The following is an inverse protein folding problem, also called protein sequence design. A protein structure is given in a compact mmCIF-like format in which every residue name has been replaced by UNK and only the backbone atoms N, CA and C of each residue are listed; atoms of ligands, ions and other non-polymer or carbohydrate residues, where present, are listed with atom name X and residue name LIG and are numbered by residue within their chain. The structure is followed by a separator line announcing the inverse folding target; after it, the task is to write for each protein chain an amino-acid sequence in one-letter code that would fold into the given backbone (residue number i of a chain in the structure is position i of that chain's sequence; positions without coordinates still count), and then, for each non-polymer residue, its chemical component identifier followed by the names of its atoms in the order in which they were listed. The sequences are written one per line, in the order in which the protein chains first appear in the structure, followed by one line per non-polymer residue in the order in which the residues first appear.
data_IF_797447925879
#
_entry.id   IF_797447925879
#
_cell.length_a   1.000
_cell.length_b   1.000
_cell.length_c   1.000
_cell.angle_alpha   90.00
_cell.angle_beta   90.00
_cell.angle_gamma   90.00
#
_symmetry.space_group_name_H-M   'P 1'
#
loop_
_entity.id
_entity.type
_entity.pdbx_description
1 polymer ?
#
# COMPACT_ATOMS: atom_id res chain seq x y z
N UNK A 1 -12.10 1.41 42.07
CA UNK A 1 -11.19 2.83 41.54
C UNK A 1 -10.45 2.32 40.33
N UNK A 2 -11.16 3.05 39.77
CA UNK A 2 -11.16 3.11 37.46
C UNK A 2 -9.79 3.54 37.27
N UNK A 3 -8.98 2.56 37.02
CA UNK A 3 -7.50 3.26 36.78
C UNK A 3 -7.67 3.75 35.00
N UNK A 4 -7.71 5.10 35.21
CA UNK A 4 -7.81 6.10 34.00
C UNK A 4 -6.45 5.69 32.92
N UNK A 5 -6.50 4.47 32.04
CA UNK A 5 -5.28 4.31 31.47
C UNK A 5 -5.04 6.03 30.54
N UNK A 6 -4.22 6.25 31.25
CA UNK A 6 -3.46 7.90 30.84
C UNK A 6 -3.26 7.42 29.12
N UNK A 7 -3.65 7.69 28.13
CA UNK A 7 -3.61 7.60 26.46
C UNK A 7 -2.10 7.99 26.07
N UNK A 8 -1.06 7.60 26.38
CA UNK A 8 0.18 8.34 25.75
C UNK A 8 -0.47 9.00 24.02
N UNK A 9 0.03 10.58 24.18
CA UNK A 9 -0.33 11.41 22.81
C UNK A 9 0.65 11.06 21.87
N UNK A 10 1.17 10.99 20.67
CA UNK A 10 1.63 10.66 19.87
C UNK A 10 2.61 11.73 19.70
N UNK A 11 4.20 11.72 19.70
CA UNK A 11 5.19 12.73 19.77
C UNK A 11 6.13 12.42 18.94
N UNK A 12 6.42 13.66 18.28
CA UNK A 12 7.81 13.27 17.18
C UNK A 12 9.31 12.80 18.50
N UNK A 13 9.69 11.91 18.18
CA UNK A 13 10.71 11.61 18.58
C UNK A 13 12.12 11.73 18.22
N UNK A 14 12.17 12.00 16.89
CA UNK A 14 13.16 12.26 16.41
C UNK A 14 13.61 12.81 15.15
N UNK A 15 14.14 13.46 13.83
CA UNK A 15 14.45 13.24 12.67
C UNK A 15 15.76 12.78 12.48
N UNK A 16 15.25 11.92 11.05
CA UNK A 16 16.50 10.96 10.85
C UNK A 16 17.42 11.64 9.52
N UNK A 17 18.32 12.05 9.62
CA UNK A 17 19.32 12.59 8.46
C UNK A 17 19.16 11.43 7.43
N UNK A 18 18.58 11.34 6.00
CA UNK A 18 18.80 10.71 5.26
C UNK A 18 19.69 11.04 3.68
N UNK A 19 19.73 10.65 2.82
CA UNK A 19 20.08 11.09 1.13
C UNK A 19 19.04 12.28 0.87
N UNK A 20 19.36 12.66 0.08
CA UNK A 20 18.76 13.98 -1.41
C UNK A 20 17.34 13.50 -2.01
N UNK A 21 16.88 14.18 -1.95
CA UNK A 21 15.44 13.41 -2.69
C UNK A 21 14.81 12.46 -1.93
N UNK A 22 14.83 12.23 -0.90
CA UNK A 22 13.85 10.72 -0.20
C UNK A 22 12.38 10.97 -1.19
N UNK A 23 11.95 9.70 -1.33
CA UNK A 23 10.81 9.42 -2.47
C UNK A 23 10.08 8.01 -2.06
N UNK A 24 10.76 6.74 -2.14
CA UNK A 24 10.00 5.65 -1.24
C UNK A 24 10.44 5.25 -0.19
N UNK A 25 9.52 4.81 0.47
CA UNK A 25 9.83 3.87 1.76
C UNK A 25 8.76 2.45 2.04
N UNK A 26 9.69 1.56 2.34
CA UNK A 26 9.08 0.19 2.37
C UNK A 26 9.68 0.11 4.29
N UNK A 27 8.53 -0.86 4.41
CA UNK A 27 9.01 -1.62 6.00
C UNK A 27 9.54 -3.06 5.92
N UNK A 28 10.13 -3.66 6.80
CA UNK A 28 9.94 -5.28 6.59
C UNK A 28 9.51 -5.52 7.60
N UNK A 29 8.34 -6.51 7.28
CA UNK A 29 7.06 -7.39 8.09
C UNK A 29 7.28 -7.79 9.39
N UNK A 30 8.61 -7.94 9.98
CA UNK A 30 9.04 -7.74 11.39
C UNK A 30 9.04 -6.45 11.98
N UNK A 31 9.09 -5.11 11.15
CA UNK A 31 9.09 -4.04 11.60
C UNK A 31 10.29 -4.08 12.41
N UNK A 32 11.49 -4.97 12.25
CA UNK A 32 12.99 -3.77 12.12
C UNK A 32 13.81 -2.94 11.28
N UNK A 33 13.58 -2.76 10.19
CA UNK A 33 13.87 -2.03 9.01
C UNK A 33 13.23 -0.95 8.56
N UNK A 34 13.52 -0.33 8.19
CA UNK A 34 13.14 0.87 7.12
C UNK A 34 13.67 1.13 6.04
N UNK A 35 13.25 1.20 4.30
CA UNK A 35 14.23 1.15 3.38
C UNK A 35 13.65 2.43 3.47
N UNK A 36 14.57 3.67 2.40
CA UNK A 36 14.11 5.13 2.29
C UNK A 36 15.34 5.15 0.77
N UNK A 37 14.29 5.33 -0.64
CA UNK A 37 15.67 5.59 -1.29
C UNK A 37 15.69 7.12 -1.60
N UNK A 38 16.74 7.48 -1.99
CA UNK A 38 17.08 8.71 -1.99
C UNK A 38 17.74 9.40 -3.55
N UNK A 39 16.67 9.65 -3.86
CA UNK A 39 16.51 9.68 -5.61
C UNK A 39 17.60 10.44 -6.21
N UNK A 40 18.06 11.85 -5.24
CA UNK A 40 19.30 12.18 -5.85
C UNK A 40 20.75 12.07 -5.67
N UNK A 41 20.98 11.30 -4.57
CA UNK A 41 22.14 10.50 -4.39
C UNK A 41 22.41 9.47 -4.46
N UNK A 42 21.64 8.58 -5.34
CA UNK A 42 21.42 6.78 -5.79
C UNK A 42 21.65 6.36 -4.99
N UNK A 43 21.35 6.65 -3.50
CA UNK A 43 20.97 5.66 -2.43
C UNK A 43 19.90 5.03 -2.04
N UNK A 44 19.76 4.12 -0.73
CA UNK A 44 18.89 3.88 -0.15
C UNK A 44 19.44 3.83 1.54
N UNK A 45 18.96 4.48 2.32
CA UNK A 45 19.30 4.91 3.56
C UNK A 45 18.50 3.44 4.26
N UNK A 46 19.32 2.20 5.07
CA UNK A 46 18.68 2.06 5.88
C UNK A 46 18.24 2.57 7.11
N UNK A 47 16.73 2.89 7.83
CA UNK A 47 16.90 2.95 9.47
C UNK A 47 16.39 2.06 10.11
N UNK A 48 17.34 1.76 11.00
CA UNK A 48 16.85 0.97 12.08
C UNK A 48 16.08 0.96 13.04
N UNK A 49 14.44 0.56 13.14
CA UNK A 49 13.52 0.83 14.53
C UNK A 49 14.05 0.82 15.80
N UNK A 50 15.27 -0.39 16.06
CA UNK A 50 15.84 -0.33 17.22
C UNK A 50 16.50 1.25 17.79
N UNK A 51 17.50 1.40 16.86
CA UNK A 51 18.46 2.79 17.07
C UNK A 51 17.72 3.79 17.16
N UNK A 52 16.66 3.68 16.19
CA UNK A 52 15.57 4.78 15.10
C UNK A 52 16.92 5.87 14.52
N UNK A 53 17.98 5.53 13.78
CA UNK A 53 18.60 6.19 13.20
C UNK A 53 19.20 5.48 11.60
N UNK A 54 19.41 5.72 11.09
CA UNK A 54 20.50 5.11 9.99
C UNK A 54 21.77 4.28 10.60
N UNK A 55 21.50 3.08 9.85
CA UNK A 55 22.95 2.12 9.94
C UNK A 55 23.24 1.70 9.04
N UNK A 56 22.92 2.21 7.86
CA UNK A 56 23.68 1.79 6.42
C UNK A 56 22.97 2.84 5.52
N UNK A 57 23.94 3.40 4.50
CA UNK A 57 23.64 3.82 3.26
C UNK A 57 24.13 3.08 2.24
N UNK A 58 23.50 2.77 1.69
CA UNK A 58 23.53 1.57 0.60
C UNK A 58 23.42 2.23 -0.92
N UNK A 59 24.55 1.89 -1.58
CA UNK A 59 24.85 3.03 -2.92
C UNK A 59 23.69 1.95 -4.46
N UNK A 60 23.23 2.31 -5.32
CA UNK A 60 21.93 1.64 -5.95
C UNK A 60 22.35 1.96 -7.08
N UNK A 61 21.36 1.82 -7.97
CA UNK A 61 21.71 2.87 -9.19
C UNK A 61 20.76 4.36 -9.31
N UNK A 62 20.98 4.71 -10.31
CA UNK A 62 20.64 5.90 -10.71
C UNK A 62 19.05 6.41 -10.62
N UNK A 63 18.26 7.51 -9.53
CA UNK A 63 17.87 7.74 -9.42
C UNK A 63 16.45 6.70 -8.85
N UNK A 64 16.83 6.10 -7.63
CA UNK A 64 16.07 5.17 -6.83
C UNK A 64 14.67 5.66 -6.88
N UNK A 65 13.03 5.00 -6.97
CA UNK A 65 12.02 5.46 -6.85
C UNK A 65 11.17 4.35 -5.77
N UNK A 66 11.20 3.26 -6.48
CA UNK A 66 10.62 2.43 -5.84
C UNK A 66 11.41 1.36 -5.08
N UNK A 67 10.80 0.84 -4.05
CA UNK A 67 11.58 -0.13 -2.92
C UNK A 67 9.86 -1.32 -2.44
N UNK A 68 10.73 -2.27 -3.01
CA UNK A 68 10.03 -3.38 -2.25
C UNK A 68 10.68 -4.00 -1.40
N UNK A 69 10.59 -4.97 0.27
CA UNK A 69 11.10 -5.70 0.59
C UNK A 69 10.57 -7.40 0.24
N UNK A 70 11.04 -8.18 0.38
CA UNK A 70 10.77 -9.24 0.09
C UNK A 70 9.81 -10.01 0.97
N UNK A 71 8.74 -10.83 0.65
CA UNK A 71 7.60 -11.43 2.04
C UNK A 71 8.71 -12.46 2.91
N UNK A 72 10.22 -12.85 2.44
CA UNK A 72 10.38 -13.21 3.27
C UNK A 72 11.14 -13.05 4.35
N UNK A 73 11.68 -11.58 4.27
CA UNK A 73 12.57 -10.56 4.62
C UNK A 73 14.27 -10.40 4.13
N UNK A 74 14.74 -11.78 3.74
CA UNK A 74 16.18 -11.67 3.65
C UNK A 74 16.83 -11.03 2.77
N UNK A 75 15.88 -10.30 1.93
CA UNK A 75 16.51 -9.39 0.72
C UNK A 75 15.17 -8.11 0.11
N UNK A 76 15.64 -7.10 -0.60
CA UNK A 76 14.76 -6.07 -0.85
C UNK A 76 15.50 -5.43 -2.41
N UNK A 77 14.32 -4.76 -2.96
CA UNK A 77 14.71 -5.03 -4.70
C UNK A 77 14.19 -3.31 -4.94
N UNK A 78 14.95 -2.22 -5.29
CA UNK A 78 15.24 -0.74 -5.52
C UNK A 78 15.12 -0.93 -7.09
N UNK A 79 13.60 -0.19 -7.83
CA UNK A 79 13.76 0.33 -8.78
C UNK A 79 14.47 1.66 -9.17
N UNK A 80 15.37 1.15 -9.99
CA UNK A 80 16.72 2.60 -10.52
C UNK A 80 16.05 3.47 -11.70
N UNK A 81 15.03 3.79 -11.74
CA UNK A 81 13.95 4.52 -12.83
C UNK A 81 15.12 4.86 -14.26
N UNK A 82 16.20 6.01 -13.66
CA UNK A 82 17.16 6.84 -14.56
C UNK A 82 18.19 5.45 -14.75
N UNK A 83 18.29 4.66 -14.33
CA UNK A 83 19.39 3.44 -14.96
C UNK A 83 19.21 1.93 -15.27
N UNK A 84 16.84 2.06 -15.41
CA UNK A 84 17.10 0.91 -15.81
C UNK A 84 17.53 -0.45 -14.91
N UNK A 85 17.48 -0.25 -14.29
CA UNK A 85 17.51 -1.59 -13.92
C UNK A 85 17.31 -1.55 -12.18
N UNK A 86 17.23 -2.97 -11.57
CA UNK A 86 16.75 -2.67 -10.02
C UNK A 86 18.43 -3.49 -9.09
N UNK A 87 18.27 -2.56 -8.26
CA UNK A 87 19.29 -3.16 -7.17
C UNK A 87 18.80 -4.14 -5.95
N UNK A 88 19.33 -5.40 -6.10
CA UNK A 88 19.56 -6.53 -4.96
C UNK A 88 19.74 -6.04 -4.13
N UNK A 89 19.71 -6.03 -2.74
CA UNK A 89 19.67 -5.42 -1.19
C UNK A 89 19.47 -6.96 -0.67
N UNK A 90 21.02 -7.43 0.11
CA UNK A 90 21.22 -8.28 1.02
C UNK A 90 20.32 -7.73 2.48
N UNK A 91 19.86 -8.04 3.13
CA UNK A 91 18.77 -7.30 4.29
C UNK A 91 19.84 -8.08 5.61
N UNK A 92 20.38 -9.00 5.73
CA UNK A 92 21.00 -9.57 6.93
C UNK A 92 22.58 -8.55 6.73
N UNK A 93 22.94 -8.19 5.49
CA UNK A 93 24.25 -7.50 5.37
C UNK A 93 24.02 -6.14 5.38
N UNK A 94 22.83 -5.35 4.85
CA UNK A 94 22.82 -4.50 4.53
C UNK A 94 23.20 -3.68 3.33
N UNK A 95 23.74 -4.35 2.73
CA UNK A 95 24.76 -4.01 1.47
C UNK A 95 23.85 -4.75 0.34
N UNK A 96 23.89 -3.75 -0.91
CA UNK A 96 24.30 -4.03 -2.39
C UNK A 96 24.88 -4.97 -2.67
N UNK A 97 23.95 -6.47 -3.11
CA UNK A 97 24.60 -7.58 -3.60
C UNK A 97 24.72 -6.98 -5.48
N UNK A 98 24.00 -7.01 -5.76
CA UNK A 98 24.09 -6.81 -7.40
C UNK A 98 23.08 -5.68 -8.17
N UNK A 99 23.00 -5.68 -9.73
CA UNK A 99 21.74 -4.77 -10.23
C UNK A 99 21.85 -5.89 -11.23
N UNK A 100 20.13 -6.15 -10.84
CA UNK A 100 19.75 -6.57 -12.01
C UNK A 100 18.96 -5.75 -13.42
N UNK A 101 19.53 -6.36 -14.45
CA UNK A 101 19.44 -5.06 -15.41
C UNK A 101 17.82 -5.62 -16.15
N UNK A 102 17.26 -4.34 -16.09
CA UNK A 102 15.33 -4.38 -16.30
C UNK A 102 15.74 -4.02 -17.27
N UNK A 103 14.20 -3.30 -18.25
CA UNK A 103 13.88 -2.56 -19.37
C UNK A 103 13.80 -1.57 -18.99
N UNK A 104 13.42 -0.50 -19.73
CA UNK A 104 13.74 1.34 -19.91
C UNK A 104 12.67 1.78 -18.37
N UNK A 105 12.15 2.34 -18.35
CA UNK A 105 12.23 3.08 -16.80
C UNK A 105 11.53 2.19 -15.63
N UNK A 106 12.18 1.63 -14.91
CA UNK A 106 11.84 0.84 -13.75
C UNK A 106 10.42 1.49 -12.78
N UNK A 107 9.20 0.90 -12.19
CA UNK A 107 9.03 2.44 -11.73
C UNK A 107 8.18 1.42 -10.10
N UNK A 108 7.49 0.37 -10.44
CA UNK A 108 6.61 -0.30 -8.86
C UNK A 108 7.02 -1.86 -8.94
N UNK A 109 7.23 -2.17 -8.04
CA UNK A 109 7.18 -3.88 -7.76
C UNK A 109 6.88 -4.30 -6.91
N UNK A 110 6.43 -5.88 -7.55
CA UNK A 110 5.51 -6.19 -6.37
C UNK A 110 6.32 -7.88 -6.26
N UNK A 111 6.34 -8.44 -5.19
CA UNK A 111 6.80 -9.95 -5.19
C UNK A 111 5.38 -10.98 -4.97
N UNK A 112 5.68 -11.84 -4.98
CA UNK A 112 4.97 -13.31 -4.68
C UNK A 112 5.12 -13.53 -3.10
N UNK A 113 3.82 -14.12 -2.76
CA UNK A 113 3.64 -13.84 -1.42
C UNK A 113 4.79 -14.97 -1.15
N UNK A 114 5.34 -15.80 -1.64
CA UNK A 114 6.18 -16.82 -1.50
C UNK A 114 7.67 -16.36 -2.00
N UNK A 115 7.92 -15.48 -2.34
CA UNK A 115 8.88 -14.51 -2.41
C UNK A 115 9.99 -14.84 -3.63
N UNK A 116 9.33 -15.97 -4.37
CA UNK A 116 10.13 -16.92 -5.35
C UNK A 116 10.22 -15.75 -6.91
N UNK A 117 9.65 -14.79 -6.63
CA UNK A 117 9.31 -14.14 -8.31
C UNK A 117 9.12 -12.37 -7.95
N UNK A 118 9.80 -11.70 -8.45
CA UNK A 118 9.19 -10.10 -8.45
C UNK A 118 8.31 -9.57 -10.07
N UNK A 119 8.26 -8.79 -9.98
CA UNK A 119 7.25 -8.10 -11.40
C UNK A 119 7.48 -6.72 -11.20
N UNK A 120 8.07 -6.22 -12.55
CA UNK A 120 8.64 -4.96 -12.75
C UNK A 120 7.84 -4.16 -13.11
N UNK A 121 7.56 -2.89 -13.38
CA UNK A 121 6.91 -2.40 -14.85
C UNK A 121 7.70 -1.58 -14.97
N UNK A 122 7.73 -1.59 -16.54
CA UNK A 122 9.05 -0.19 -17.16
C UNK A 122 8.17 0.12 -18.33
N UNK A 123 8.17 1.96 -18.10
CA UNK A 123 6.67 1.94 -18.24
C UNK A 123 7.24 2.93 -19.41
N UNK A 124 8.68 3.20 -20.01
CA UNK A 124 9.04 3.06 -21.57
C UNK A 124 8.96 2.19 -22.53
N UNK A 125 9.24 0.37 -22.10
CA UNK A 125 9.76 0.05 -22.79
C UNK A 125 8.24 -0.95 -22.94
N UNK A 126 6.87 -0.62 -22.05
CA UNK A 126 5.64 -0.96 -22.34
C UNK A 126 5.60 -2.96 -22.03
N UNK A 127 6.39 -2.89 -20.87
CA UNK A 127 6.78 -4.61 -19.98
C UNK A 127 6.42 -4.64 -18.83
N UNK A 128 6.86 -5.48 -18.46
CA UNK A 128 6.65 -5.96 -16.97
C UNK A 128 7.60 -7.24 -17.03
N UNK A 129 9.17 -7.17 -16.50
CA UNK A 129 9.92 -7.87 -16.00
C UNK A 129 9.65 -8.72 -15.46
N UNK A 130 9.85 -9.94 -15.16
CA UNK A 130 9.53 -11.17 -13.91
C UNK A 130 11.07 -11.44 -13.76
N UNK A 131 11.20 -11.14 -12.56
CA UNK A 131 12.71 -11.66 -12.01
C UNK A 131 12.83 -12.80 -11.06
N UNK A 132 13.25 -14.03 -11.41
CA UNK A 132 13.50 -15.36 -10.32
C UNK A 132 14.33 -14.43 -9.62
N UNK A 133 13.82 -14.69 -8.13
CA UNK A 133 14.37 -14.12 -6.73
C UNK A 133 15.87 -14.80 -6.94
N UNK A 134 16.04 -16.66 -6.69
CA UNK A 134 16.41 -17.34 -7.05
C UNK A 134 17.86 -17.00 -7.35
N UNK A 135 17.30 -16.61 -8.74
CA UNK A 135 18.44 -16.63 -9.98
C UNK A 135 19.23 -14.97 -10.07
N UNK A 136 18.33 -14.00 -9.65
CA UNK A 136 18.37 -13.02 -9.49
C UNK A 136 18.85 -12.32 -10.78
N UNK A 137 17.94 -12.65 -11.77
CA UNK A 137 17.75 -12.42 -13.22
C UNK A 137 16.39 -12.28 -13.77
N UNK A 138 16.43 -11.36 -14.61
CA UNK A 138 14.83 -11.34 -15.65
C UNK A 138 14.96 -12.52 -16.27
N UNK A 139 13.59 -13.62 -15.68
CA UNK A 139 13.77 -14.55 -16.89
C UNK A 139 12.60 -14.48 -17.95
N UNK A 140 11.86 -13.53 -17.89
CA UNK A 140 10.50 -13.26 -18.77
C UNK A 140 10.43 -11.66 -18.91
N UNK A 141 10.13 -11.20 -20.09
CA UNK A 141 9.70 -10.31 -20.20
C UNK A 141 8.08 -10.14 -20.86
N UNK A 142 7.31 -9.55 -20.55
CA UNK A 142 5.93 -9.59 -20.08
C UNK A 142 5.77 -8.30 -21.66
N UNK A 143 4.99 -8.22 -22.70
CA UNK A 143 4.44 -6.83 -23.55
C UNK A 143 3.28 -7.04 -22.59
N UNK A 144 2.77 -5.74 -22.29
CA UNK A 144 1.65 -4.99 -21.71
C UNK A 144 1.26 -3.98 -22.56
N UNK A 145 0.19 -2.86 -22.02
CA UNK A 145 -0.41 -1.90 -22.77
C UNK A 145 0.92 -0.87 -22.61
N UNK A 146 0.66 0.52 -23.14
CA UNK A 146 1.18 1.92 -22.78
C UNK A 146 1.22 2.23 -21.73
N UNK A 147 2.15 2.84 -21.00
CA UNK A 147 3.11 3.31 -20.13
C UNK A 147 2.98 2.39 -19.02
N UNK A 148 3.23 1.55 -18.41
CA UNK A 148 2.56 1.05 -17.51
C UNK A 148 2.86 1.44 -16.19
N UNK A 149 2.05 1.54 -15.29
CA UNK A 149 2.28 2.13 -13.84
C UNK A 149 1.60 1.27 -12.30
N UNK A 150 1.09 1.16 -12.62
CA UNK A 150 -0.16 0.51 -11.42
C UNK A 150 0.57 -0.65 -11.66
N UNK A 151 0.43 -1.59 -10.73
CA UNK A 151 0.75 -2.96 -10.41
C UNK A 151 -0.11 -3.34 -8.99
N UNK A 152 -0.51 -4.66 -9.59
CA UNK A 152 -1.13 -5.12 -7.97
C UNK A 152 -1.12 -6.45 -8.22
N UNK A 153 -0.74 -7.34 -7.21
CA UNK A 153 -1.07 -8.81 -6.88
C UNK A 153 -1.81 -9.50 -6.82
N UNK A 154 -3.12 -10.37 -7.05
CA UNK A 154 -4.15 -10.64 -5.98
C UNK A 154 -4.38 -11.53 -5.30
N UNK A 155 -4.66 -11.38 -4.20
CA UNK A 155 -4.47 -11.78 -2.77
C UNK A 155 -4.31 -13.04 -2.14
N UNK A 156 -4.71 -14.03 -3.53
CA UNK A 156 -4.14 -15.72 -3.64
C UNK A 156 -3.02 -15.79 -4.14
N UNK A 157 -2.19 -14.60 -4.75
CA UNK A 157 -1.11 -14.72 -5.99
C UNK A 157 -0.89 -15.43 -6.85
N UNK A 158 -1.81 -15.63 -7.62
CA UNK A 158 -2.26 -16.33 -8.65
C UNK A 158 -1.96 -15.36 -9.78
N UNK A 159 -2.28 -13.68 -10.37
CA UNK A 159 -2.57 -13.16 -10.67
C UNK A 159 -2.30 -12.14 -10.37
N UNK A 160 -1.67 -10.96 -11.73
CA UNK A 160 -1.26 -9.45 -11.53
C UNK A 160 -2.01 -8.75 -12.67
N UNK A 161 -2.39 -7.65 -11.80
CA UNK A 161 -2.88 -6.46 -13.18
C UNK A 161 -2.04 -5.48 -12.95
N UNK A 162 -2.00 -4.79 -14.19
CA UNK A 162 -1.15 -3.61 -14.83
C UNK A 162 -1.66 -2.84 -15.53
N UNK A 163 -1.94 -1.49 -14.60
CA UNK A 163 -2.57 -0.19 -15.63
C UNK A 163 -2.22 0.31 -16.43
N UNK A 164 -2.24 0.33 -17.44
CA UNK A 164 -1.78 0.66 -18.52
C UNK A 164 -1.68 2.13 -18.76
N UNK A 165 -1.16 3.38 -18.25
CA UNK A 165 -2.19 4.65 -17.99
C UNK A 165 -1.70 5.51 -19.32
N UNK A 166 -0.84 5.28 -20.59
CA UNK A 166 -1.09 5.42 -21.46
C UNK A 166 -1.75 5.28 -22.80
N UNK A 167 -2.52 4.45 -22.14
CA UNK A 167 -3.05 3.40 -23.14
C UNK A 167 -4.84 3.15 -22.54
N UNK A 168 -5.82 2.28 -22.94
CA UNK A 168 -7.22 2.54 -22.60
C UNK A 168 -7.23 1.05 -22.01
N UNK A 169 -6.44 0.33 -21.21
CA UNK A 169 -6.68 -1.20 -20.95
C UNK A 169 -5.91 -1.30 -19.85
N UNK A 170 -5.81 -2.63 -18.87
CA UNK A 170 -5.36 -2.86 -17.93
C UNK A 170 -4.74 -4.64 -18.80
N UNK A 171 -3.83 -4.77 -18.58
CA UNK A 171 -3.00 -5.99 -18.61
C UNK A 171 -3.40 -6.95 -17.44
N UNK A 172 -3.67 -7.86 -17.41
CA UNK A 172 -4.03 -9.47 -16.87
C UNK A 172 -2.58 -10.47 -17.19
N UNK A 173 -2.22 -10.78 -15.97
CA UNK A 173 -0.72 -11.58 -16.04
C UNK A 173 -1.16 -12.81 -15.42
N UNK A 174 -0.82 -14.17 -15.92
CA UNK A 174 -0.76 -14.69 -15.18
C UNK A 174 0.33 -15.43 -14.22
N UNK A 175 0.57 -15.63 -13.18
CA UNK A 175 1.76 -15.60 -12.40
C UNK A 175 2.42 -16.86 -12.35
N UNK A 176 1.86 -17.63 -12.93
CA UNK A 176 2.64 -19.48 -13.16
C UNK A 176 2.83 -19.59 -14.37
N UNK A 177 2.54 -18.88 -15.30
CA UNK A 177 3.16 -18.65 -16.85
C UNK A 177 3.74 -17.59 -17.53
N UNK A 178 3.87 -16.82 -16.38
CA UNK A 178 4.42 -15.52 -16.75
C UNK A 178 4.20 -14.63 -18.22
N UNK A 179 2.96 -15.30 -18.61
CA UNK A 179 2.02 -14.44 -19.87
C UNK A 179 1.11 -13.95 -19.35
N UNK A 180 0.48 -12.75 -20.48
CA UNK A 180 -0.63 -11.68 -20.44
C UNK A 180 -1.96 -12.78 -20.46
N UNK A 181 -2.80 -13.08 -19.94
CA UNK A 181 -3.58 -13.73 -19.94
C UNK A 181 -5.02 -13.32 -21.22
N UNK A 182 -4.88 -11.73 -20.89
CA UNK A 182 -5.71 -10.62 -21.00
C UNK A 182 -5.44 -9.61 -21.36
N UNK A 183 -5.43 -8.87 -22.40
CA UNK A 183 -5.80 -7.41 -22.04
C UNK A 183 -7.24 -6.84 -22.31
N UNK A 184 -7.83 -6.04 -20.95
CA UNK A 184 -8.90 -5.83 -21.03
C UNK A 184 -9.01 -4.13 -21.07
N UNK A 185 -10.45 -4.05 -22.19
CA UNK A 185 -10.36 -2.49 -22.16
C UNK A 185 -11.10 -2.02 -21.28
N UNK A 186 -10.57 -0.78 -20.32
CA UNK A 186 -11.01 -0.05 -19.45
C UNK A 186 -11.26 1.40 -19.29
N UNK A 187 -11.70 2.00 -20.94
CA UNK A 187 -11.49 3.20 -21.10
C UNK A 187 -9.65 3.75 -21.39
N UNK A 188 -10.38 5.32 -21.60
CA UNK A 188 -8.96 5.98 -21.25
C UNK A 188 -8.15 6.14 -20.16
N UNK A 189 -7.15 6.39 -19.73
CA UNK A 189 -6.32 6.70 -18.64
C UNK A 189 -6.67 5.61 -16.82
N UNK A 190 -6.35 4.68 -17.05
CA UNK A 190 -6.44 3.74 -16.01
C UNK A 190 -5.49 4.02 -15.11
N UNK A 191 -6.40 4.38 -14.02
CA UNK A 191 -4.79 4.93 -12.96
C UNK A 191 -4.76 4.06 -11.25
N UNK A 192 -5.63 3.29 -11.08
CA UNK A 192 -5.70 2.56 -10.18
C UNK A 192 -6.87 1.40 -10.23
N UNK A 193 -6.22 0.15 -9.73
CA UNK A 193 -6.56 -1.28 -9.63
C UNK A 193 -6.94 -1.76 -8.14
N UNK A 194 -8.16 -2.15 -7.95
CA UNK A 194 -8.25 -2.66 -6.33
C UNK A 194 -8.69 -4.19 -6.58
N UNK A 195 -8.29 -5.21 -5.61
CA UNK A 195 -8.84 -6.45 -5.84
C UNK A 195 -9.88 -6.24 -4.87
N UNK A 196 -11.12 -7.18 -4.64
CA UNK A 196 -11.49 -7.90 -3.83
C UNK A 196 -10.77 -8.61 -2.69
N UNK A 197 -10.95 -8.25 -1.36
CA UNK A 197 -10.17 -8.94 -0.03
C UNK A 197 -10.13 -10.61 -0.20
N UNK A 198 -9.32 -10.75 0.47
CA UNK A 198 -9.46 -12.36 0.37
C UNK A 198 -11.04 -13.13 0.95
N UNK A 199 -10.83 -12.07 2.20
CA UNK A 199 -12.74 -12.94 2.65
C UNK A 199 -14.53 -12.21 1.71
N UNK A 200 -13.83 -11.49 1.14
CA UNK A 200 -14.98 -11.08 0.27
C UNK A 200 -15.78 -12.06 -0.27
N UNK A 201 -17.30 -11.99 -0.20
CA UNK A 201 -18.16 -12.67 -1.26
C UNK A 201 -17.66 -12.79 -2.56
N UNK A 202 -17.49 -12.05 -2.89
CA UNK A 202 -17.27 -11.87 -4.52
C UNK A 202 -15.60 -11.77 -4.34
N UNK A 203 -15.18 -12.38 -5.72
CA UNK A 203 -13.78 -12.11 -6.17
C UNK A 203 -13.83 -11.35 -7.53
N UNK A 204 -13.72 -10.19 -7.46
CA UNK A 204 -13.87 -9.16 -8.71
C UNK A 204 -12.63 -7.99 -8.24
N UNK A 205 -11.86 -7.48 -9.15
CA UNK A 205 -11.47 -6.37 -9.41
C UNK A 205 -11.89 -5.49 -10.06
N UNK A 206 -11.94 -4.04 -9.20
CA UNK A 206 -11.84 -2.79 -10.02
C UNK A 206 -11.14 -2.02 -10.41
N UNK A 207 -11.33 -1.45 -11.95
CA UNK A 207 -10.47 -0.63 -12.42
C UNK A 207 -10.85 0.91 -12.64
N UNK A 208 -10.36 1.99 -12.16
CA UNK A 208 -10.95 3.33 -12.77
C UNK A 208 -10.01 3.67 -14.17
N UNK A 209 -11.09 4.45 -14.64
CA UNK A 209 -10.99 4.86 -15.67
C UNK A 209 -11.09 6.43 -15.53
N UNK A 210 -10.43 7.47 -15.60
CA UNK A 210 -10.40 9.00 -15.05
C UNK A 210 -10.83 9.62 -16.38
N UNK A 211 -10.18 9.41 -17.71
CA UNK A 211 -11.00 10.15 -18.86
C UNK A 211 -12.47 9.55 -19.00
N UNK A 212 -13.25 7.90 -19.18
CA UNK A 212 -14.49 8.03 -19.34
C UNK A 212 -15.13 7.82 -18.59
N UNK A 213 -14.72 8.33 -16.95
CA UNK A 213 -16.10 8.24 -15.66
C UNK A 213 -16.56 6.99 -15.27
N UNK A 214 -15.66 5.89 -15.29
CA UNK A 214 -16.39 4.67 -15.17
C UNK A 214 -15.38 3.90 -14.20
N UNK A 215 -15.74 3.09 -13.62
CA UNK A 215 -15.56 1.94 -12.49
C UNK A 215 -15.39 0.36 -13.77
N UNK A 216 -14.88 -0.23 -13.73
CA UNK A 216 -15.02 -1.44 -14.91
C UNK A 216 -14.40 -2.63 -13.99
N UNK A 217 -15.80 -3.20 -13.57
CA UNK A 217 -15.61 -4.20 -12.59
C UNK A 217 -15.54 -5.94 -13.37
N UNK A 218 -14.39 -6.42 -12.87
CA UNK A 218 -13.92 -7.35 -13.48
C UNK A 218 -14.49 -8.83 -12.59
N UNK A 219 -14.48 -9.87 -13.04
CA UNK A 219 -14.43 -11.38 -12.34
C UNK A 219 -12.98 -11.82 -12.37
N UNK A 220 -12.31 -12.38 -11.01
CA UNK A 220 -11.27 -12.46 -10.82
C UNK A 220 -10.83 -13.62 -12.21
N UNK A 221 -12.04 -14.71 -11.59
CA UNK A 221 -11.96 -16.25 -12.30
C UNK A 221 -11.92 -16.51 -13.56
N UNK A 222 -12.42 -15.34 -14.48
CA UNK A 222 -12.55 -15.27 -15.87
C UNK A 222 -12.13 -14.53 -16.76
N UNK A 223 -11.89 -13.12 -15.86
CA UNK A 223 -11.59 -12.01 -16.52
C UNK A 223 -12.95 -11.44 -17.02
N UNK A 224 -14.02 -11.87 -16.96
CA UNK A 224 -15.65 -11.20 -17.40
C UNK A 224 -15.65 -9.94 -17.04
N UNK A 225 -16.05 -9.16 -17.56
CA UNK A 225 -16.36 -7.38 -17.29
C UNK A 225 -18.30 -8.17 -16.85
N UNK A 226 -18.24 -7.52 -15.54
CA UNK A 226 -19.45 -7.52 -15.09
C UNK A 226 -20.09 -6.55 -14.87
N UNK A 227 -19.47 -5.47 -14.72
CA UNK A 227 -20.16 -4.26 -14.91
C UNK A 227 -19.36 -3.28 -15.06
N UNK A 228 -19.66 -2.24 -15.86
CA UNK A 228 -19.57 -0.97 -16.00
C UNK A 228 -20.11 0.17 -14.93
N UNK A 229 -19.91 0.94 -14.31
CA UNK A 229 -20.58 1.45 -13.15
C UNK A 229 -20.32 2.66 -13.45
N UNK A 230 -21.08 3.75 -13.59
CA UNK A 230 -21.09 5.07 -14.16
C UNK A 230 -20.79 6.01 -12.82
N UNK A 231 -19.34 6.62 -12.59
CA UNK A 231 -19.14 7.53 -12.07
C UNK A 231 -19.38 9.35 -11.95
N UNK A 232 -19.16 9.83 -11.02
CA UNK A 232 -18.66 11.26 -11.34
C UNK A 232 -17.18 11.35 -12.50
N UNK A 233 -17.12 12.40 -12.84
CA UNK A 233 -15.95 12.78 -13.40
C UNK A 233 -14.24 12.49 -12.76
N UNK A 234 -13.53 12.22 -13.35
CA UNK A 234 -12.29 11.79 -13.15
C UNK A 234 -12.41 10.88 -11.54
N UNK A 235 -12.59 9.73 -11.71
CA UNK A 235 -12.32 8.88 -10.79
C UNK A 235 -10.68 8.92 -10.80
N UNK A 236 -10.44 8.98 -9.63
CA UNK A 236 -8.93 9.04 -9.41
C UNK A 236 -8.22 7.76 -8.41
N UNK A 237 -9.25 7.40 -7.51
CA UNK A 237 -8.55 6.41 -6.66
C UNK A 237 -9.84 5.36 -6.55
N UNK A 238 -9.57 3.84 -5.99
CA UNK A 238 -11.15 3.16 -5.65
C UNK A 238 -10.43 2.24 -4.41
N UNK A 239 -10.51 2.44 -3.56
CA UNK A 239 -10.85 1.44 -2.52
C UNK A 239 -11.86 0.73 -1.61
N UNK A 240 -11.70 -0.35 -1.42
CA UNK A 240 -12.80 -1.43 -0.98
C UNK A 240 -12.81 -1.69 1.35
N UNK A 241 -13.86 -1.81 1.21
CA UNK A 241 -13.87 -2.57 2.88
C UNK A 241 -13.14 -3.95 2.78
N UNK A 242 -12.69 -4.08 4.26
CA UNK A 242 -12.02 -5.21 4.14
C UNK A 242 -13.08 -6.24 4.37
N UNK A 243 -14.58 -5.93 4.68
CA UNK A 243 -15.17 -7.21 3.92
C UNK A 243 -15.81 -8.00 2.58
N UNK A 244 -15.37 -6.35 1.48
CA UNK A 244 -15.32 -6.43 0.38
C UNK A 244 -16.85 -6.17 -0.47
N UNK A 245 -17.27 -5.27 0.75
CA UNK A 245 -18.97 -4.97 0.77
C UNK A 245 -19.19 -3.49 0.00
N UNK A 246 -17.98 -2.79 0.47
CA UNK A 246 -18.62 -1.53 0.05
C UNK A 246 -17.50 -0.97 -0.87
N UNK A 247 -17.25 -0.13 -2.34
CA UNK A 247 -16.56 -0.04 -2.91
C UNK A 247 -16.55 1.97 -2.54
N UNK A 248 -15.54 2.55 -2.44
CA UNK A 248 -15.18 4.13 -2.66
C UNK A 248 -14.37 4.36 -3.61
N UNK A 249 -15.56 5.44 -4.52
CA UNK A 249 -14.80 5.49 -5.71
C UNK A 249 -14.55 7.34 -5.35
N UNK A 250 -13.23 7.95 -5.59
CA UNK A 250 -12.96 9.40 -5.21
C UNK A 250 -13.17 9.99 -6.81
N UNK A 251 -13.99 10.84 -6.94
CA UNK A 251 -14.19 11.62 -7.91
C UNK A 251 -13.20 13.05 -8.24
N UNK A 252 -11.98 13.53 -8.33
CA UNK A 252 -11.66 14.28 -8.53
C UNK A 252 -12.00 15.79 -8.48
N UNK A 253 -12.78 15.75 -9.90
CA UNK A 253 -13.15 16.82 -10.36
C UNK A 253 -14.64 17.31 -10.22
N UNK A 254 -15.60 16.58 -9.87
CA UNK A 254 -16.83 16.18 -8.97
C UNK A 254 -16.29 16.80 -7.39
N UNK A 255 -15.90 16.60 -7.03
CA UNK A 255 -14.93 16.84 -5.38
C UNK A 255 -15.91 16.17 -4.85
N UNK A 256 -15.92 15.04 -4.96
CA UNK A 256 -16.55 13.73 -4.32
C UNK A 256 -16.50 12.70 -4.29
N UNK A 257 -16.81 11.49 -3.01
CA UNK A 257 -16.72 10.43 -3.35
C UNK A 257 -17.90 9.82 -3.27
N UNK A 258 -17.98 8.70 -4.48
CA UNK A 258 -19.25 8.13 -4.33
C UNK A 258 -19.10 6.67 -3.76
N UNK A 259 -20.32 6.23 -3.48
CA UNK A 259 -19.95 4.95 -2.55
C UNK A 259 -21.27 3.74 -3.05
N UNK A 260 -20.30 2.48 -3.62
CA UNK A 260 -21.24 1.58 -4.20
C UNK A 260 -21.19 0.64 -3.44
N UNK A 261 -22.39 -0.32 -3.49
CA UNK A 261 -22.50 -1.79 -3.17
C UNK A 261 -21.24 -2.45 -4.25
N UNK A 262 -20.36 -2.99 -3.19
CA UNK A 262 -19.10 -3.99 -4.33
C UNK A 262 -19.65 -4.93 -4.76
N UNK A 263 -21.18 -5.58 -4.18
CA UNK A 263 -21.54 -6.82 -5.08
C UNK A 263 -22.82 -6.46 -6.13
N UNK A 264 -23.38 -6.07 -5.65
CA UNK A 264 -24.69 -5.31 -6.55
C UNK A 264 -24.13 -4.30 -7.49
N UNK A 265 -23.44 -3.72 -7.27
CA UNK A 265 -23.02 -2.33 -7.53
C UNK A 265 -24.45 -1.46 -7.84
N UNK A 266 -25.02 -1.58 -7.07
CA UNK A 266 -26.27 0.23 -7.20
C UNK A 266 -25.18 1.23 -5.91
N UNK A 267 -25.28 2.37 -6.21
CA UNK A 267 -25.49 3.21 -5.80
C UNK A 267 -25.63 3.35 -4.53
N UNK A 268 -24.70 3.97 -3.44
CA UNK A 268 -25.42 3.79 -1.85
C UNK A 268 -25.57 5.19 -1.71
N UNK A 269 -24.26 5.92 -1.85
CA UNK A 269 -24.41 7.44 -1.35
C UNK A 269 -23.42 8.17 -1.82
N UNK A 270 -23.77 9.25 -2.49
CA UNK A 270 -22.47 10.20 -3.02
C UNK A 270 -22.02 11.34 -2.04
N UNK A 271 -20.92 11.61 -1.81
CA UNK A 271 -20.85 12.47 -0.29
C UNK A 271 -19.64 13.85 -0.99
N UNK A 272 -20.06 15.10 -0.66
CA UNK A 272 -19.93 16.25 -1.78
C UNK A 272 -18.75 16.47 -0.97
N UNK A 273 -16.94 16.69 -1.11
CA UNK A 273 -16.01 16.63 -0.72
C UNK A 273 -15.94 18.50 -0.30
N UNK A 274 -14.82 19.13 -0.03
CA UNK A 274 -14.56 20.34 0.34
C UNK A 274 -13.94 20.67 -0.92
N UNK A 275 -12.86 20.65 -1.28
CA UNK A 275 -12.17 20.48 -2.47
C UNK A 275 -10.77 19.45 -2.80
N UNK A 276 -10.41 19.00 -4.17
CA UNK A 276 -9.43 18.32 -4.40
C UNK A 276 -9.53 17.26 -3.70
N UNK A 277 -10.23 16.61 -3.37
CA UNK A 277 -10.16 14.74 -3.10
C UNK A 277 -8.73 14.16 -4.35
N UNK A 278 -8.50 13.12 -3.08
CA UNK A 278 -7.26 12.40 -4.37
C UNK A 278 -7.38 10.84 -3.89
N UNK A 279 -7.16 10.85 -2.86
CA UNK A 279 -7.13 9.25 -2.40
C UNK A 279 -7.80 9.08 -1.40
N UNK A 280 -8.83 7.56 -0.92
CA UNK A 280 -9.50 7.04 -0.27
C UNK A 280 -8.64 5.64 0.39
N UNK A 281 -8.85 6.00 1.82
CA UNK A 281 -8.15 4.65 2.13
C UNK A 281 -9.05 4.41 3.10
N UNK A 282 -9.20 2.91 3.48
CA UNK A 282 -10.35 2.60 4.42
C UNK A 282 -9.79 1.90 5.90
N UNK A 283 -10.23 2.26 6.81
CA UNK A 283 -9.37 1.25 8.04
C UNK A 283 -9.60 0.09 8.18
N UNK A 284 -8.77 -0.62 8.78
CA UNK A 284 -8.48 -2.01 8.88
C UNK A 284 -9.78 -2.78 9.48
N UNK A 285 -9.90 -2.09 10.21
CA UNK A 285 -11.51 -2.17 11.50
C UNK A 285 -12.81 -2.28 10.24
N UNK A 286 -12.83 -1.54 9.67
CA UNK A 286 -13.72 -1.30 8.45
C UNK A 286 -14.84 -0.10 8.78
N UNK A 287 -14.36 0.45 10.08
CA UNK A 287 -15.31 1.31 11.00
C UNK A 287 -15.44 2.73 9.68
N UNK A 288 -14.62 3.20 9.65
CA UNK A 288 -14.01 4.56 8.80
C UNK A 288 -13.56 4.27 7.40
N UNK A 289 -13.87 5.61 6.33
CA UNK A 289 -12.87 5.39 5.34
C UNK A 289 -12.61 7.02 5.06
N UNK A 290 -11.71 7.17 4.79
CA UNK A 290 -10.83 8.71 4.75
C UNK A 290 -10.46 8.96 3.72
N UNK A 291 -10.54 10.33 3.34
CA UNK A 291 -10.30 11.09 1.98
C UNK A 291 -9.61 11.89 2.29
N UNK A 292 -8.69 12.17 1.49
CA UNK A 292 -6.85 13.07 1.91
C UNK A 292 -7.62 14.58 0.97
N UNK A 293 -8.24 15.57 1.13
CA UNK A 293 -8.90 16.50 0.69
C UNK A 293 -7.05 18.17 0.33
N UNK A 294 -6.49 17.78 -0.65
CA UNK A 294 -5.21 18.57 -0.49
C UNK A 294 -5.73 19.93 -1.10
N UNK A 295 -6.56 20.79 -1.30
CA UNK A 295 -6.83 21.68 -1.78
C UNK A 295 -7.46 22.46 -0.80
N UNK A 296 -8.44 21.79 0.56
CA UNK A 296 -8.89 22.28 1.76
C UNK A 296 -7.94 22.17 2.70
N UNK A 297 -6.59 21.83 2.87
CA UNK A 297 -5.83 21.37 3.58
C UNK A 297 -7.14 20.81 4.91
N UNK A 298 -7.25 19.49 4.59
CA UNK A 298 -8.19 18.57 5.39
C UNK A 298 -8.28 17.04 4.80
N UNK A 299 -8.40 16.07 5.93
CA UNK A 299 -8.80 14.76 5.82
C UNK A 299 -10.19 14.65 5.88
N UNK A 300 -11.12 14.35 5.04
CA UNK A 300 -12.43 13.89 5.48
C UNK A 300 -12.52 12.01 5.96
N UNK A 301 -13.57 12.44 7.17
CA UNK A 301 -13.70 10.70 7.64
C UNK A 301 -15.03 10.58 6.97
N UNK A 302 -15.38 9.45 6.53
CA UNK A 302 -16.95 8.58 6.13
C UNK A 302 -16.97 7.55 7.22
N UNK A 303 -17.35 8.17 8.53
CA UNK A 303 -17.80 7.11 9.23
C UNK A 303 -18.71 5.63 9.06
N UNK A 304 -18.22 4.49 8.85
CA UNK A 304 -19.18 3.42 7.70
C UNK A 304 -19.96 2.87 9.65
N UNK A 305 -20.99 3.09 9.95
CA UNK A 305 -21.74 2.55 11.37
C UNK A 305 -21.64 0.83 10.87
N UNK A 306 -20.80 0.15 11.97
CA UNK A 306 -21.20 -0.89 12.00
C UNK A 306 -22.92 -1.32 13.02
N UNK A 307 -23.19 -2.57 11.65
CA UNK A 307 -24.24 -2.82 12.69
C UNK A 307 -23.98 -4.29 13.90
N UNK A 308 -24.49 -4.33 15.11
CA UNK A 308 -24.15 -5.22 15.78
C UNK A 308 -23.78 -6.92 14.84
N UNK A 309 -23.55 -6.95 14.28
CA UNK A 309 -23.86 -8.46 13.35
C UNK A 309 -22.07 -8.12 13.48
N UNK A 310 -22.06 -9.60 13.61
CA UNK A 310 -20.73 -9.76 14.33
C UNK A 310 -19.75 -9.85 13.34
N UNK A 311 -18.57 -8.80 13.72
CA UNK A 311 -17.69 -9.18 12.48
C UNK A 311 -16.89 -10.01 13.59
N UNK A 312 -16.81 -11.21 12.98
CA UNK A 312 -15.72 -11.65 14.45
C UNK A 312 -14.45 -11.34 14.12
N UNK A 313 -14.21 -10.72 15.53
CA UNK A 313 -12.53 -10.37 15.26
C UNK A 313 -11.83 -10.67 14.52
N UNK A 314 -11.50 -10.18 13.63
CA UNK A 314 -10.11 -10.64 13.20
C UNK A 314 -8.71 -10.03 13.76
N UNK A 315 -8.38 -10.99 14.97
CA UNK A 315 -7.48 -11.01 15.47
C UNK A 315 -6.19 -10.48 15.05
N UNK A 316 -5.09 -9.43 15.39
CA UNK A 316 -4.15 -9.51 14.28
C UNK A 316 -3.87 -10.56 13.95
N UNK A 317 -3.12 -10.38 12.75
CA UNK A 317 -2.57 -11.82 12.04
C UNK A 317 -1.57 -12.54 13.35
N UNK A 318 -1.65 -13.42 13.85
CA UNK A 318 -0.85 -13.56 14.96
C UNK A 318 0.85 -13.64 14.43
N UNK A 319 1.40 -12.80 15.12
CA UNK A 319 2.95 -13.08 14.91
C UNK A 319 3.31 -14.71 14.82
N UNK A 320 3.71 -14.68 13.80
CA UNK A 320 4.44 -16.34 13.41
C UNK A 320 5.49 -16.54 14.66
N UNK A 321 5.33 -16.71 15.54
CA UNK A 321 6.32 -17.44 16.84
C UNK A 321 7.32 -18.33 15.70
N UNK A 322 8.51 -18.02 15.33
CA UNK A 322 9.50 -18.45 15.12
C UNK A 322 9.74 -19.93 15.71
N UNK A 323 9.62 -20.68 15.80
CA UNK A 323 9.77 -21.83 17.09
C UNK A 323 11.24 -21.71 17.45
N UNK A 324 11.68 -21.69 18.23
CA UNK A 324 13.08 -21.91 18.53
C UNK A 324 13.62 -22.98 18.26
N UNK A 325 14.81 -22.92 17.47
CA UNK A 325 15.31 -24.00 16.76
C UNK A 325 16.05 -25.09 18.24
N UNK A 326 15.93 -26.22 17.58
CA UNK A 326 16.21 -27.13 18.78
C UNK A 326 17.84 -27.13 18.61
N UNK A 327 18.26 -26.67 19.93
CA UNK A 327 19.41 -26.57 20.30
C UNK A 327 20.28 -28.20 20.13
N UNK A 328 20.95 -28.68 18.81
CA UNK A 328 21.77 -29.59 19.35
C UNK A 328 21.96 -30.49 17.67
N UNK A 329 22.20 -29.58 16.79
CA UNK A 329 23.14 -29.80 15.81
C UNK A 329 24.14 -29.35 15.08
N UNK A 330 25.34 -29.85 15.13
CA UNK A 330 26.07 -29.34 15.08
C UNK A 330 26.96 -30.30 13.95
N UNK A 331 27.35 -29.44 12.57
CA UNK A 331 27.95 -29.91 11.21
C UNK A 331 26.76 -29.52 10.19
N UNK A 332 25.64 -28.91 10.02
CA UNK A 332 25.56 -29.02 8.24
C UNK A 332 25.71 -28.08 7.56
N UNK A 333 25.94 -28.05 6.38
CA UNK A 333 26.56 -27.12 5.53
C UNK A 333 25.07 -26.26 4.86
N UNK A 334 25.17 -24.72 4.34
CA UNK A 334 24.16 -24.30 4.29
C UNK A 334 22.98 -24.44 3.15
N UNK A 335 23.34 -25.61 2.59
CA UNK A 335 22.37 -26.01 1.48
C UNK A 335 21.29 -27.15 1.95
N UNK A 336 21.80 -27.34 3.48
CA UNK A 336 20.91 -28.55 3.61
C UNK A 336 19.76 -27.84 5.09
N UNK A 337 19.67 -26.85 5.18
CA UNK A 337 18.91 -25.81 6.19
C UNK A 337 17.18 -24.81 5.21
N UNK A 338 17.62 -24.90 4.08
CA UNK A 338 16.54 -24.98 3.53
C UNK A 338 14.63 -25.73 3.49
N UNK A 339 14.91 -26.85 3.95
CA UNK A 339 13.70 -27.64 3.75
C UNK A 339 13.06 -27.49 5.08
N UNK A 340 13.01 -27.44 5.86
CA UNK A 340 11.97 -27.05 7.15
C UNK A 340 10.91 -25.81 7.14
N UNK A 341 10.49 -25.02 6.34
CA UNK A 341 9.95 -24.34 6.18
C UNK A 341 8.40 -24.80 5.90
N UNK A 342 7.82 -25.02 7.29
CA UNK A 342 5.94 -25.72 6.81
C UNK A 342 5.53 -24.28 6.41
N UNK A 343 4.60 -24.75 5.34
CA UNK A 343 3.85 -23.42 4.88
C UNK A 343 2.80 -22.68 5.76
N UNK A 344 2.56 -21.15 6.06
CA UNK A 344 1.79 -20.44 7.12
C UNK A 344 0.88 -21.78 6.54
N UNK A 345 0.09 -21.75 8.01
CA UNK A 345 -1.27 -22.58 8.17
C UNK A 345 -2.46 -21.30 7.47
N UNK A 346 -3.32 -21.71 6.75
CA UNK A 346 -4.84 -21.03 5.96
C UNK A 346 -5.21 -20.05 6.65
N UNK A 347 -5.19 -19.14 6.25
CA UNK A 347 -6.49 -17.99 7.21
C UNK A 347 -7.83 -18.71 7.72
N UNK A 348 -8.33 -18.11 8.52
CA UNK A 348 -9.54 -19.13 8.82
C UNK A 348 -11.03 -18.69 7.79
N UNK A 349 -11.19 -19.85 7.66
CA UNK A 349 -12.60 -19.48 6.32
C UNK A 349 -13.81 -18.52 6.70
N UNK A 350 -13.50 -17.75 5.98
CA UNK A 350 -14.79 -16.41 5.93
C UNK A 350 -16.42 -17.14 6.05
N UNK A 351 -17.09 -16.84 6.36
CA UNK A 351 -18.24 -17.20 6.80
C UNK A 351 -18.87 -16.36 5.66
N UNK A 352 -19.98 -16.82 4.74
CA UNK A 352 -20.36 -15.52 4.12
C UNK A 352 -21.36 -15.03 4.73
N UNK A 353 -21.98 -13.96 4.67
CA UNK A 353 -22.74 -12.89 5.40
C UNK A 353 -24.11 -13.68 4.88
N UNK A 354 -25.10 -13.61 5.71
CA UNK A 354 -26.86 -13.86 5.16
C UNK A 354 -27.16 -13.50 3.80
N UNK A 355 -27.58 -13.79 3.13
CA UNK A 355 -28.12 -14.09 1.86
C UNK A 355 -29.40 -12.30 1.90
N UNK A 356 -29.31 -11.93 3.12
CA UNK A 356 -30.41 -10.83 3.40
C UNK A 356 -29.82 -9.90 3.69
N UNK A 357 -28.09 -9.88 3.83
CA UNK A 357 -27.68 -8.51 4.09
C UNK A 357 -27.54 -7.35 3.43
N UNK A 358 -28.36 -6.23 4.22
CA UNK A 358 -28.45 -4.97 3.52
C UNK A 358 -27.16 -4.43 4.00
N UNK A 359 -25.98 -3.35 3.36
CA UNK A 359 -25.18 -2.76 3.51
C UNK A 359 -26.03 -1.22 4.77
N UNK A 360 -25.59 -1.04 6.01
CA UNK A 360 -26.38 0.05 6.59
C UNK A 360 -25.88 0.97 5.74
N UNK A 361 -26.51 2.30 5.77
CA UNK A 361 -26.70 3.56 6.04
C UNK A 361 -24.93 3.89 6.24
N UNK A 362 -24.43 5.08 5.52
CA UNK A 362 -23.51 5.60 5.76
C UNK A 362 -23.80 6.64 7.28
N UNK A 363 -22.67 6.78 8.36
CA UNK A 363 -23.11 7.76 9.17
C UNK A 363 -22.65 9.19 8.90
N UNK A 364 -22.69 9.93 9.69
CA UNK A 364 -21.52 11.51 9.33
C UNK A 364 -20.87 11.61 8.76
N UNK A 365 -20.74 12.01 7.67
CA UNK A 365 -19.22 13.04 7.26
C UNK A 365 -18.91 14.08 8.41
N UNK A 366 -17.56 13.82 8.51
CA UNK A 366 -17.06 14.92 9.45
C UNK A 366 -16.11 15.28 8.51
N UNK A 367 -15.56 16.89 8.28
CA UNK A 367 -14.30 17.42 8.06
C UNK A 367 -13.63 17.56 8.95
N UNK A 368 -12.31 17.01 8.64
CA UNK A 368 -11.21 17.38 10.04
C UNK A 368 -10.32 18.41 9.23
N UNK A 369 -9.98 19.21 9.47
CA UNK A 369 -9.27 20.73 8.87
C UNK A 369 -7.71 19.70 9.40
N UNK A 370 -6.85 20.41 8.65
CA UNK A 370 -5.54 19.32 8.77
C UNK A 370 -4.13 20.61 8.36
N UNK A 371 -3.14 20.40 8.37
CA UNK A 371 -2.42 21.80 7.58
C UNK A 371 -2.77 22.02 5.87
N UNK A 372 -1.98 22.84 5.47
CA UNK A 372 -1.89 23.23 4.14
C UNK A 372 -1.17 21.79 3.41
N UNK A 373 -1.52 21.51 2.06
CA UNK A 373 -0.92 20.90 1.22
C UNK A 373 -1.16 19.46 1.42
N UNK A 374 -2.39 18.47 2.18
CA UNK A 374 -2.33 17.49 2.61
C UNK A 374 -1.99 16.27 1.64
N UNK A 375 -1.20 15.05 1.53
CA UNK A 375 -0.70 14.78 0.08
C UNK A 375 -0.92 13.20 0.32
N UNK A 376 -0.13 12.93 1.87
CA UNK A 376 -0.63 11.38 1.63
C UNK A 376 -0.87 10.65 3.21
N UNK A 377 -1.66 9.57 3.84
CA UNK A 377 -2.22 9.64 5.33
C UNK A 377 -1.64 7.87 5.44
N UNK A 378 -1.60 7.59 6.40
CA UNK A 378 -1.10 6.02 7.00
C UNK A 378 -2.31 6.09 8.31
N UNK A 379 -2.87 4.77 8.66
CA UNK A 379 -3.52 4.57 9.79
C UNK A 379 -3.24 3.35 10.34
N UNK A 380 -3.03 3.63 11.50
CA UNK A 380 -2.34 2.33 12.15
C UNK A 380 -2.89 1.37 12.57
N UNK A 381 -2.25 -0.04 12.94
CA UNK A 381 -2.92 -1.38 12.18
C UNK A 381 -4.03 -1.48 13.64
N UNK A 382 -4.44 -0.83 14.37
CA UNK A 382 -5.44 -1.07 15.08
C UNK A 382 -6.39 -0.12 14.75
N UNK A 383 -6.25 0.52 13.52
CA UNK A 383 -7.65 1.52 12.86
C UNK A 383 -7.55 2.49 13.71
N UNK A 384 -7.31 3.39 14.41
CA UNK A 384 -7.73 4.74 15.86
C UNK A 384 -7.22 5.80 15.75
N UNK A 385 -5.93 5.92 15.11
CA UNK A 385 -5.34 6.94 14.17
C UNK A 385 -5.35 6.84 12.88
N UNK A 386 -5.32 7.78 12.19
CA UNK A 386 -4.99 8.35 10.60
C UNK A 386 -3.73 9.74 11.45
N UNK A 387 -2.87 9.06 10.00
CA UNK A 387 -1.13 10.08 10.19
C UNK A 387 -1.90 11.07 9.07
N UNK A 388 -1.90 12.33 8.57
CA UNK A 388 -1.97 12.83 7.54
C UNK A 388 -0.68 14.00 7.25
N UNK A 389 0.16 13.66 5.99
CA UNK A 389 1.31 14.69 6.08
C UNK A 389 0.49 16.15 5.42
N UNK A 390 0.84 16.92 5.61
CA UNK A 390 0.76 18.20 5.46
C UNK A 390 1.81 19.11 4.62
N UNK A 391 1.85 18.77 3.13
CA UNK A 391 3.41 19.06 2.62
C UNK A 391 3.62 20.90 2.32
N UNK A 392 2.73 21.28 2.74
CA UNK A 392 2.92 22.60 2.48
C UNK A 392 3.28 23.54 3.54
N UNK A 393 2.54 22.93 4.68
CA UNK A 393 2.70 23.43 6.10
C UNK A 393 3.87 22.85 6.83
N UNK A 394 4.59 21.79 6.25
CA UNK A 394 5.71 20.47 6.97
C UNK A 394 5.20 20.31 8.40
N UNK A 395 3.81 19.91 8.32
CA UNK A 395 3.56 19.09 9.70
C UNK A 395 3.16 17.75 9.37
N UNK A 396 2.70 17.20 10.25
CA UNK A 396 2.29 16.22 10.70
C UNK A 396 1.01 15.80 10.78
N UNK A 397 -0.34 16.09 10.65
CA UNK A 397 -1.77 15.67 11.69
C UNK A 397 -1.83 14.45 11.66
N UNK A 398 -1.99 14.55 13.12
CA UNK A 398 -2.58 12.71 13.97
C UNK A 398 -3.98 13.23 13.89
N UNK A 399 -4.86 12.20 14.07
CA UNK A 399 -6.27 12.31 13.95
C UNK A 399 -6.69 11.01 14.54
N UNK A 400 -7.83 10.92 15.67
CA UNK A 400 -8.49 10.63 16.39
C UNK A 400 -9.73 9.87 15.49
N UNK A 401 -9.50 8.91 14.62
CA UNK A 401 -10.46 8.47 13.70
C UNK A 401 -12.23 8.32 14.55
N UNK A 402 -12.11 7.53 15.85
CA UNK A 402 -13.26 7.40 16.61
C UNK A 402 -14.06 8.80 16.64
N UNK A 403 -13.31 9.87 17.44
CA UNK A 403 -13.76 11.33 17.60
C UNK A 403 -13.76 11.86 16.42
N UNK A 404 -13.31 12.43 15.19
CA UNK A 404 -13.14 12.58 14.06
C UNK A 404 -12.62 13.87 14.35
N UNK A 405 -11.40 14.32 15.24
CA UNK A 405 -10.66 15.44 15.26
C UNK A 405 -8.89 14.87 15.02
N UNK A 406 -8.56 15.83 14.83
CA UNK A 406 -7.14 16.22 15.31
C UNK A 406 -6.21 16.62 16.63
N UNK A 407 -5.82 15.06 17.05
CA UNK A 407 -5.40 15.17 18.61
C UNK A 407 -4.12 15.92 18.63
N UNK A 408 -3.07 15.92 17.78
CA UNK A 408 -1.59 16.44 17.66
C UNK A 408 -1.72 16.66 16.15
N UNK A 409 -0.49 17.75 16.06
CA UNK A 409 -0.57 18.41 14.71
C UNK A 409 1.46 18.55 15.21
N UNK A 410 2.17 17.23 14.46
CA UNK A 410 3.64 17.66 14.17
C UNK A 410 4.12 18.24 13.46
N UNK A 411 5.70 19.32 13.91
CA UNK A 411 6.08 19.54 12.80
C UNK A 411 6.94 18.88 12.18
N UNK A 412 7.01 18.32 10.78
CA UNK A 412 8.25 17.05 10.46
C UNK A 412 9.45 18.04 9.81
N UNK A 413 9.89 17.52 8.82
CA UNK A 413 10.79 18.24 7.91
C UNK A 413 10.17 18.80 6.56
N UNK A 414 10.94 19.51 5.63
CA UNK A 414 10.44 20.28 4.83
C UNK A 414 9.60 19.22 3.62
N UNK A 415 8.76 20.02 3.03
CA UNK A 415 8.24 19.36 2.25
C UNK A 415 7.85 17.58 2.53
N UNK A 416 7.12 17.14 3.10
CA UNK A 416 6.94 15.77 3.69
C UNK A 416 5.83 15.28 2.11
N UNK A 417 6.73 14.30 1.82
CA UNK A 417 6.24 13.36 0.60
C UNK A 417 5.61 12.21 0.96
N UNK A 418 5.80 11.07 1.82
CA UNK A 418 5.14 10.17 2.22
C UNK A 418 5.03 10.01 3.93
N UNK A 419 4.14 9.02 4.05
CA UNK A 419 4.26 8.78 5.44
C UNK A 419 3.88 6.66 5.76
N UNK A 420 4.55 6.49 6.92
CA UNK A 420 4.43 4.63 6.99
C UNK A 420 4.42 4.61 8.28
N UNK A 421 3.30 3.54 8.71
CA UNK A 421 3.12 3.03 10.00
C UNK A 421 4.32 1.85 10.40
N UNK A 422 5.39 1.79 11.25
CA UNK A 422 5.60 0.40 11.22
C UNK A 422 4.40 -1.24 11.23
N UNK A 423 4.91 -2.09 11.19
CA UNK A 423 3.70 -3.36 11.58
C UNK A 423 3.29 -3.41 12.97
N UNK A 424 4.16 -3.21 13.73
CA UNK A 424 3.44 -3.28 14.96
C UNK A 424 2.52 -2.41 15.88
N UNK A 425 2.70 -0.98 14.92
CA UNK A 425 2.12 0.28 15.54
C UNK A 425 3.11 0.98 15.90
N UNK A 426 4.11 0.92 16.54
CA UNK A 426 4.44 2.05 17.64
C UNK A 426 5.54 2.94 16.51
N UNK A 427 5.43 2.94 15.50
CA UNK A 427 6.56 4.59 14.99
C UNK A 427 5.75 4.52 14.06
N UNK A 428 5.57 5.64 13.69
CA UNK A 428 5.24 6.52 12.16
C UNK A 428 6.58 7.34 11.43
N UNK A 429 6.74 7.15 10.25
CA UNK A 429 8.16 7.54 9.65
C UNK A 429 7.34 8.45 8.49
N UNK A 430 7.83 10.14 8.31
CA UNK A 430 7.65 10.55 7.33
C UNK A 430 8.83 10.75 6.60
N UNK A 431 8.97 10.39 5.46
CA UNK A 431 10.24 11.29 4.42
C UNK A 431 9.63 12.58 4.49
N UNK A 432 10.66 13.23 4.12
CA UNK A 432 11.30 14.95 3.82
C UNK A 432 12.00 15.02 2.97
N UNK A 433 11.22 15.48 2.07
CA UNK A 433 12.10 15.25 0.24
C UNK A 433 12.62 16.78 0.32
N UNK A 434 12.72 17.93 0.89
CA UNK A 434 13.06 19.35 1.00
C UNK A 434 13.58 19.47 2.35
N UNK A 435 14.22 18.43 3.08
CA UNK A 435 15.07 18.74 4.04
C UNK A 435 15.98 17.57 3.95
N UNK A 436 16.45 16.31 3.04
CA UNK A 436 16.77 15.02 3.16
C UNK A 436 16.79 14.57 4.70
N UNK A 437 15.40 14.35 5.38
CA UNK A 437 14.84 13.72 6.45
C UNK A 437 14.16 12.89 6.43
N UNK A 438 14.16 11.78 7.60
CA UNK A 438 13.28 11.00 7.97
C UNK A 438 12.65 11.30 9.51
N UNK A 439 11.66 11.54 9.55
CA UNK A 439 10.98 11.99 10.81
C UNK A 439 10.41 11.06 11.29
N UNK A 440 10.72 10.64 12.77
CA UNK A 440 10.43 9.31 13.60
C UNK A 440 9.63 9.85 14.22
N UNK A 441 8.24 9.60 14.13
CA UNK A 441 7.44 9.60 15.62
C UNK A 441 6.89 8.45 16.15
N UNK A 442 6.71 8.39 17.80
CA UNK A 442 6.61 7.42 18.75
C UNK A 442 4.40 7.63 18.52
N UNK A 443 4.06 6.66 18.40
CA UNK A 443 2.99 6.72 18.20
C UNK A 443 2.02 6.39 19.53
N UNK A 444 2.66 6.28 20.58
CA UNK A 444 2.68 5.28 21.83
C UNK A 444 2.41 4.37 22.03
N UNK A 445 2.55 3.59 22.86
CA UNK A 445 1.57 1.82 23.15
C UNK A 445 0.11 2.00 23.37
N UNK A 446 -0.28 1.70 22.32
CA UNK A 446 -1.54 1.40 21.69
C UNK A 446 -2.38 0.18 22.07
N UNK A 447 -1.53 -0.54 22.56
CA UNK A 447 -1.92 -2.17 22.95
C UNK A 447 -1.98 -2.63 24.24
#
# INVERSE_FOLDING_TARGET
MSSAHAFLTPRLTRSIPVGNMPYGVSFSSNGNYALVTNADDNTVSVVSMATKGVVASIKVGVHPTGVAIAPSLTFAYVSNTASGNVSLLNMSTLTKALNIRTGGTPLNIVFTPDSKYAFVTNMHDNDVDVINTIQNAVIKRIRVGKEPQGIAISPNGKIIIVTNAGGSSVSIINVSTFSVIRNVHTGLNPTSVAFSPAGAPVKYFYVSSGKRNKIYVYKEKNFALVKKIKTLSDPSSVALTPDGMMLFVVNYQNMAVTIYNAVHFNHIKTINMPAGPINAAVAPDGSAALVTVTRAASAAFIRIKKTNTVYAKMGPASPVTVGQAPSGVQGQTPAEAATAITAPSPAPAYTAPPSNYVPQPFGKLATVYTGKGPTAEAITPDGRYLYVINTQASTLSIINISKDEVVKTVKVGNYPSAVRISPDGHYCFVVNSGSNTVTIISTGNYY
#
